data_IF_326231674216
#
_entry.id   IF_326231674216
#
_cell.length_a   1.000
_cell.length_b   1.000
_cell.length_c   1.000
_cell.angle_alpha   90.00
_cell.angle_beta   90.00
_cell.angle_gamma   90.00
#
_symmetry.space_group_name_H-M   'P 1'
#
loop_
_entity.id
_entity.type
_entity.pdbx_description
1 polymer ?
#
# COMPACT_ATOMS: atom_id res chain seq x y z
N UNK A 1 -1.90 12.33 8.75
CA UNK A 1 -1.20 11.26 8.79
C UNK A 1 -0.88 10.47 7.38
N UNK A 2 0.35 9.72 7.39
CA UNK A 2 0.82 9.34 6.05
C UNK A 2 -0.04 7.69 6.40
N UNK A 3 -0.74 7.17 5.34
CA UNK A 3 -1.25 5.79 5.18
C UNK A 3 -0.43 5.48 4.42
N UNK A 4 0.69 4.04 4.88
CA UNK A 4 0.80 3.23 3.58
C UNK A 4 -0.11 2.42 3.02
N UNK A 5 0.00 1.85 1.60
CA UNK A 5 -1.29 0.87 1.04
C UNK A 5 -0.07 0.36 0.37
N UNK A 6 -0.47 -0.98 0.93
CA UNK A 6 0.14 -2.35 -0.10
C UNK A 6 -1.28 -2.84 -0.84
N UNK A 7 -0.64 -3.37 -2.16
CA UNK A 7 -1.56 -3.86 -2.62
C UNK A 7 -1.43 -4.55 -4.44
N UNK A 8 -2.15 -5.20 -4.42
CA UNK A 8 -1.73 -5.90 -6.13
C UNK A 8 -1.36 -4.77 -7.24
N UNK A 9 -0.46 -4.97 -7.83
CA UNK A 9 0.09 -4.46 -8.97
C UNK A 9 -0.68 -4.50 -10.30
N UNK A 10 -1.17 -5.86 -10.72
CA UNK A 10 -1.36 -6.00 -11.81
C UNK A 10 -2.47 -5.72 -12.38
N UNK A 11 -2.95 -5.68 -13.20
CA UNK A 11 -3.96 -4.93 -13.89
C UNK A 11 -5.61 -5.79 -14.38
N UNK A 12 -4.64 -7.05 -14.36
CA UNK A 12 -6.25 -8.10 -14.71
C UNK A 12 -6.81 -8.36 -13.25
N UNK A 13 -7.76 -7.39 -12.49
CA UNK A 13 -8.37 -7.52 -11.14
C UNK A 13 -9.58 -7.19 -11.21
N UNK A 14 -10.27 -7.84 -10.61
CA UNK A 14 -11.86 -7.57 -10.78
C UNK A 14 -12.50 -6.33 -10.46
N UNK A 15 -13.41 -5.50 -10.91
CA UNK A 15 -13.62 -4.23 -11.25
C UNK A 15 -13.82 -3.84 -9.50
N UNK A 16 -14.63 -4.90 -8.90
CA UNK A 16 -15.05 -4.60 -7.54
C UNK A 16 -13.82 -3.98 -6.60
N UNK A 17 -12.85 -5.11 -6.63
CA UNK A 17 -11.59 -4.39 -5.58
C UNK A 17 -11.01 -2.91 -6.13
N UNK A 18 -11.18 -3.19 -7.62
CA UNK A 18 -10.20 -1.78 -7.95
C UNK A 18 -11.02 -0.69 -7.70
N UNK A 19 -12.39 -0.40 -7.59
CA UNK A 19 -13.21 0.50 -7.36
C UNK A 19 -13.67 0.87 -5.30
N UNK A 20 -13.00 -0.51 -4.78
CA UNK A 20 -12.98 -0.13 -3.59
C UNK A 20 -11.65 0.36 -3.27
N UNK A 21 -10.78 -0.05 -3.80
CA UNK A 21 -8.86 0.95 -3.68
C UNK A 21 -9.16 2.62 -4.47
N UNK A 22 -10.29 2.84 -5.29
CA UNK A 22 -9.89 4.09 -5.78
C UNK A 22 -10.55 4.79 -4.32
N UNK A 23 -11.84 4.33 -3.86
CA UNK A 23 -12.70 5.06 -3.29
C UNK A 23 -11.71 4.99 -1.65
N UNK A 24 -11.02 4.25 -1.38
CA UNK A 24 -10.35 4.50 -0.11
C UNK A 24 -9.55 5.27 -0.36
N UNK A 25 -8.87 5.64 -1.73
CA UNK A 25 -8.00 6.52 -1.98
C UNK A 25 -8.70 8.11 -1.83
N UNK A 26 -9.59 8.52 -2.21
CA UNK A 26 -10.40 9.52 -2.33
C UNK A 26 -11.07 9.42 -0.69
N UNK A 27 -11.21 8.67 -0.17
CA UNK A 27 -11.74 9.11 1.30
C UNK A 27 -10.28 9.22 2.13
N UNK A 28 -9.47 8.98 2.27
CA UNK A 28 -8.26 9.41 2.70
C UNK A 28 -8.02 10.72 2.59
N UNK A 29 -7.52 11.10 1.42
CA UNK A 29 -7.22 12.05 0.88
C UNK A 29 -8.46 13.32 1.33
N UNK A 30 -9.98 13.27 1.14
CA UNK A 30 -11.09 14.19 1.81
C UNK A 30 -10.72 14.16 2.86
N UNK A 31 -9.99 13.13 3.89
CA UNK A 31 -9.95 13.29 5.33
C UNK A 31 -8.69 13.63 5.63
N UNK A 32 -7.87 14.38 5.03
CA UNK A 32 -6.75 15.06 5.03
C UNK A 32 -5.57 14.23 5.34
N UNK A 33 -5.58 12.77 4.57
CA UNK A 33 -4.37 12.09 4.92
C UNK A 33 -3.97 11.91 3.31
N UNK A 34 -2.03 11.73 4.09
CA UNK A 34 -1.45 11.56 2.70
C UNK A 34 -1.35 9.86 2.48
N UNK A 35 -0.80 9.20 1.18
CA UNK A 35 -0.36 7.92 1.08
C UNK A 35 0.23 8.31 0.72
N UNK A 36 1.10 6.61 0.86
CA UNK A 36 2.52 6.08 1.04
C UNK A 36 2.83 5.15 0.06
N UNK A 37 2.70 4.34 -1.09
CA UNK A 37 2.73 3.33 -1.82
C UNK A 37 3.90 3.31 -3.36
N UNK A 38 4.16 1.79 -3.42
CA UNK A 38 4.98 1.50 -4.84
C UNK A 38 5.07 2.29 -5.72
N UNK A 39 4.51 3.28 -6.27
CA UNK A 39 4.36 4.22 -7.15
C UNK A 39 4.34 3.44 -8.39
N UNK A 40 3.42 2.51 -8.40
CA UNK A 40 3.20 1.68 -9.59
C UNK A 40 1.57 2.47 -10.22
N UNK A 41 1.00 2.26 -11.50
CA UNK A 41 0.18 3.07 -12.13
C UNK A 41 -0.96 2.14 -12.03
N UNK A 42 -0.72 1.05 -12.13
CA UNK A 42 -1.98 -0.04 -12.37
C UNK A 42 -2.15 -1.06 -11.42
N UNK A 43 -3.25 -1.73 -11.10
CA UNK A 43 -3.81 -2.15 -9.95
C UNK A 43 -4.78 -1.66 -9.04
N UNK A 44 -4.27 -2.09 -7.59
CA UNK A 44 -5.00 -1.33 -6.48
C UNK A 44 -4.13 -0.41 -6.05
N UNK A 45 -3.39 -0.32 -5.87
CA UNK A 45 -1.91 0.64 -5.99
C UNK A 45 -2.23 2.04 -6.48
N UNK A 46 -2.41 1.84 -7.97
CA UNK A 46 -2.88 2.83 -8.89
C UNK A 46 -4.19 3.21 -8.94
N UNK A 47 -4.98 2.58 -8.57
CA UNK A 47 -6.54 2.85 -8.35
C UNK A 47 -6.55 3.52 -6.74
N UNK A 48 -6.00 3.23 -5.60
CA UNK A 48 -5.85 4.39 -4.74
C UNK A 48 -5.31 5.77 -4.78
N UNK A 49 -3.88 5.69 -5.84
CA UNK A 49 -3.47 6.93 -5.93
C UNK A 49 -3.95 7.99 -6.59
N UNK A 50 -4.95 7.17 -7.87
CA UNK A 50 -6.36 7.98 -9.05
C UNK A 50 -7.42 8.58 -7.55
N UNK A 51 -7.74 8.07 -7.03
CA UNK A 51 -8.73 7.96 -6.15
C UNK A 51 -8.12 9.15 -4.59
N UNK A 52 -6.78 9.31 -4.61
CA UNK A 52 -6.36 10.52 -3.45
C UNK A 52 -6.16 11.34 -4.41
N UNK A 53 -5.97 11.41 -5.71
CA UNK A 53 -5.24 12.87 -6.90
C UNK A 53 -6.48 13.31 -6.94
N UNK A 54 -7.89 12.58 -7.14
CA UNK A 54 -9.11 13.16 -7.41
C UNK A 54 -9.51 14.16 -6.40
N UNK A 55 -9.31 13.67 -5.36
CA UNK A 55 -9.71 14.48 -4.02
C UNK A 55 -8.37 15.70 -3.44
N UNK A 56 -7.34 15.85 -4.40
CA UNK A 56 -6.48 16.77 -4.11
C UNK A 56 -5.23 16.47 -3.20
N UNK A 57 -5.12 15.15 -2.68
CA UNK A 57 -4.22 14.33 -1.42
C UNK A 57 -2.84 14.45 -1.57
N UNK A 58 -2.36 14.61 -0.83
CA UNK A 58 -0.49 14.12 -0.63
C UNK A 58 -0.54 13.06 -1.14
N UNK A 59 0.25 12.93 -2.27
CA UNK A 59 0.36 11.13 -2.60
C UNK A 59 2.26 11.01 -2.81
N UNK A 60 2.77 10.05 -1.88
CA UNK A 60 4.01 10.05 -1.93
C UNK A 60 4.57 8.79 -2.51
N UNK A 61 4.99 7.98 -3.96
CA UNK A 61 5.42 7.43 -3.95
C UNK A 61 7.18 6.96 -4.01
N UNK A 62 7.64 5.74 -3.74
CA UNK A 62 8.50 5.13 -3.78
C UNK A 62 8.45 4.06 -4.92
N UNK A 63 10.11 4.13 -5.22
CA UNK A 63 9.91 3.23 -7.09
C UNK A 63 11.52 3.20 -6.79
N UNK A 64 11.71 2.19 -6.97
CA UNK A 64 13.18 1.38 -6.98
C UNK A 64 13.78 1.87 -8.40
N UNK A 65 15.13 2.47 -8.47
CA UNK A 65 15.64 2.79 -9.42
C UNK A 65 15.16 1.91 -10.98
N UNK A 66 15.36 0.68 -11.00
CA UNK A 66 14.77 -0.29 -12.18
C UNK A 66 13.18 -0.02 -12.89
N UNK A 67 12.32 -0.07 -11.78
CA UNK A 67 10.90 0.83 -12.15
C UNK A 67 10.46 1.88 -12.48
N UNK A 68 11.74 3.03 -12.09
CA UNK A 68 11.40 4.18 -12.37
C UNK A 68 11.46 4.36 -14.11
N UNK A 69 10.63 4.05 -14.53
CA UNK A 69 10.28 4.31 -16.05
C UNK A 69 9.06 4.80 -16.90
N UNK A 70 8.99 5.68 -17.43
CA UNK A 70 7.93 6.29 -18.16
C UNK A 70 6.88 5.44 -18.42
N UNK A 71 5.51 5.33 -17.93
CA UNK A 71 4.30 4.35 -18.17
C UNK A 71 4.12 3.21 -16.97
N UNK A 72 5.56 2.73 -16.17
CA UNK A 72 5.41 2.12 -15.25
C UNK A 72 5.02 2.83 -13.87
N UNK A 73 5.47 4.12 -13.35
CA UNK A 73 4.80 4.95 -12.21
C UNK A 73 3.76 5.70 -12.56
N UNK A 74 2.85 5.59 -11.44
CA UNK A 74 1.92 6.50 -11.15
C UNK A 74 2.73 8.57 -11.31
N UNK A 75 2.24 9.14 -12.87
CA UNK A 75 2.59 10.57 -13.01
C UNK A 75 2.48 11.60 -12.03
N UNK A 76 1.27 11.42 -11.14
CA UNK A 76 0.73 12.82 -10.53
C UNK A 76 1.16 12.28 -8.75
N UNK A 77 2.38 11.86 -8.60
CA UNK A 77 2.69 12.08 -7.33
C UNK A 77 3.25 13.23 -6.86
N UNK A 78 2.92 13.37 -5.33
CA UNK A 78 3.14 15.14 -5.19
C UNK A 78 4.96 14.67 -4.95
N UNK A 79 5.27 13.48 -4.51
CA UNK A 79 6.72 13.19 -4.16
C UNK A 79 6.82 11.93 -5.14
N UNK A 80 7.86 11.99 -5.39
CA UNK A 80 8.51 10.58 -5.80
C UNK A 80 10.08 10.08 -5.61
N UNK A 81 10.11 9.44 -4.76
CA UNK A 81 11.46 9.36 -3.99
C UNK A 81 12.15 7.89 -4.63
N UNK A 82 13.42 8.10 -5.42
CA UNK A 82 13.83 6.97 -5.87
C UNK A 82 14.70 5.84 -4.86
N UNK A 83 15.03 4.92 -5.21
CA UNK A 83 15.57 3.62 -4.14
C UNK A 83 16.57 2.95 -5.43
N UNK A 84 17.79 2.23 -4.42
CA UNK A 84 18.53 1.84 -5.07
C UNK A 84 18.25 -0.05 -5.25
N UNK A 85 17.55 -0.39 -4.06
CA UNK A 85 17.07 -1.28 -3.43
C UNK A 85 15.67 -1.50 -3.35
N UNK A 86 15.05 -2.63 -3.41
CA UNK A 86 13.38 -3.61 -3.30
C UNK A 86 13.57 -2.81 -1.73
N UNK A 87 14.90 -3.14 -0.69
CA UNK A 87 15.48 -2.98 0.85
C UNK A 87 14.97 -1.76 1.38
N UNK A 88 15.70 -1.35 0.22
CA UNK A 88 15.28 0.34 0.49
C UNK A 88 14.36 0.49 0.77
N UNK A 89 13.31 0.51 -0.31
CA UNK A 89 12.07 1.20 -0.72
C UNK A 89 11.04 0.69 0.53
N UNK A 90 11.07 -0.41 0.73
CA UNK A 90 10.47 -0.58 1.65
C UNK A 90 10.64 -0.37 3.43
N UNK A 91 11.84 0.07 3.86
CA UNK A 91 12.15 0.75 4.74
C UNK A 91 11.80 2.12 4.66
N UNK A 92 11.67 2.96 3.32
CA UNK A 92 11.82 4.04 3.63
C UNK A 92 9.80 4.18 3.52
N UNK A 93 9.44 3.21 2.77
CA UNK A 93 7.81 3.19 2.96
C UNK A 93 7.22 3.37 4.35
N UNK A 94 8.19 2.33 5.13
CA UNK A 94 7.99 2.25 6.45
C UNK A 94 8.29 3.24 7.15
N UNK A 95 9.16 4.00 7.17
CA UNK A 95 9.91 5.00 7.45
C UNK A 95 8.95 6.73 8.02
N UNK A 96 8.56 6.53 6.86
CA UNK A 96 7.28 8.01 6.27
C UNK A 96 5.89 7.30 6.29
N UNK A 97 5.40 6.70 7.24
CA UNK A 97 3.87 6.12 7.15
C UNK A 97 3.86 5.65 8.58
N UNK A 98 2.30 6.23 8.87
CA UNK A 98 1.56 6.24 10.11
C UNK A 98 1.26 5.42 10.55
N UNK A 99 0.53 4.80 9.72
CA UNK A 99 -0.53 3.24 9.20
C UNK A 99 -0.20 2.70 7.91
N UNK A 100 -0.61 1.53 8.55
CA UNK A 100 -0.51 0.51 6.81
C UNK A 100 -1.62 -0.02 6.72
N UNK A 101 -2.16 -0.02 5.52
CA UNK A 101 -3.13 -0.62 4.83
C UNK A 101 -3.03 -1.70 3.88
N UNK A 102 -3.06 -3.09 4.09
CA UNK A 102 -3.35 -4.34 2.80
C UNK A 102 -4.64 -4.42 2.25
N UNK A 103 -4.53 -4.08 1.04
CA UNK A 103 -5.66 -4.39 0.11
C UNK A 103 -5.18 -5.83 -0.57
N UNK A 104 -6.00 -6.45 -1.45
CA UNK A 104 -5.81 -7.47 -1.28
C UNK A 104 -4.56 -7.74 -2.40
N UNK A 105 -4.04 -8.95 -2.86
CA UNK A 105 -2.67 -9.18 -3.61
C UNK A 105 -1.92 -9.81 -3.60
N UNK A 106 -0.98 -10.17 -3.95
CA UNK A 106 -0.23 -11.61 -4.28
C UNK A 106 0.91 -11.27 -3.38
N UNK A 107 2.09 -12.19 -3.86
CA UNK A 107 3.14 -12.62 -2.83
C UNK A 107 3.77 -11.30 -2.59
N UNK A 108 3.89 -10.21 -3.16
CA UNK A 108 4.63 -9.06 -3.02
C UNK A 108 3.77 -8.30 -1.83
N UNK A 109 2.62 -8.21 -1.81
CA UNK A 109 1.38 -7.43 -0.92
C UNK A 109 1.62 -8.08 0.26
N UNK A 110 1.61 -9.83 0.23
CA UNK A 110 2.03 -10.58 1.80
C UNK A 110 3.53 -10.23 2.08
N UNK A 111 4.14 -10.54 1.59
CA UNK A 111 5.61 -10.02 2.09
C UNK A 111 6.34 -8.70 2.49
N UNK A 112 5.24 -7.61 2.14
CA UNK A 112 4.96 -6.38 3.06
C UNK A 112 4.04 -6.41 4.01
N UNK A 113 3.40 -7.09 3.99
CA UNK A 113 2.12 -6.60 4.94
C UNK A 113 2.57 -7.84 6.10
N UNK A 114 3.60 -9.24 6.12
CA UNK A 114 4.04 -10.00 7.10
C UNK A 114 4.88 -8.98 7.89
N UNK A 115 5.73 -8.17 6.48
CA UNK A 115 7.23 -7.71 7.33
C UNK A 115 6.71 -6.60 8.47
N UNK A 116 5.57 -5.84 8.20
CA UNK A 116 5.43 -4.58 9.01
C UNK A 116 4.47 -5.76 10.83
N UNK A 117 3.65 -6.57 10.47
CA UNK A 117 3.49 -7.25 11.48
C UNK A 117 4.21 -8.04 12.56
N UNK A 118 5.25 -8.17 11.06
CA UNK A 118 6.70 -9.15 12.66
C UNK A 118 7.40 -7.61 12.85
N UNK A 119 7.79 -6.75 12.61
CA UNK A 119 8.35 -5.70 13.12
C UNK A 119 7.55 -5.34 14.18
N UNK A 120 6.13 -4.85 14.20
CA UNK A 120 5.15 -4.82 15.06
C UNK A 120 5.10 -5.68 16.19
N UNK A 121 5.33 -7.21 16.11
CA UNK A 121 5.23 -8.43 17.33
C UNK A 121 6.84 -8.03 17.41
N UNK A 122 7.35 -7.96 17.11
CA UNK A 122 8.75 -7.50 17.82
C UNK A 122 9.00 -6.67 18.74
N UNK A 123 8.12 -5.41 18.34
CA UNK A 123 8.07 -4.16 19.38
C UNK A 123 8.77 -3.01 18.62
N UNK A 124 9.66 -2.89 16.87
CA UNK A 124 10.21 -2.07 15.89
C UNK A 124 8.85 -0.83 15.98
N UNK A 125 8.25 -1.09 16.24
CA UNK A 125 6.68 -0.28 16.07
C UNK A 125 5.53 -0.27 16.77
N UNK A 126 4.76 0.54 16.69
CA UNK A 126 3.28 0.44 17.78
C UNK A 126 2.65 0.97 16.85
N UNK A 127 2.70 1.21 15.14
CA UNK A 127 1.73 1.36 14.34
C UNK A 127 0.48 0.72 13.91
N UNK A 128 -1.23 1.26 13.79
CA UNK A 128 -1.62 0.24 13.31
C UNK A 128 -1.63 -0.30 11.95
N UNK A 129 -2.09 -1.84 12.08
CA UNK A 129 -1.99 -2.34 10.25
C UNK A 129 -3.23 -2.75 10.46
N UNK A 130 -3.73 -2.55 9.20
CA UNK A 130 -4.97 -2.76 8.82
C UNK A 130 -5.10 -3.81 7.86
N UNK A 131 -5.81 -4.94 7.60
CA UNK A 131 -5.81 -6.14 6.62
C UNK A 131 -7.79 -6.13 6.01
N UNK A 132 -7.61 -5.36 4.53
CA UNK A 132 -9.28 -5.32 4.32
C UNK A 132 -9.25 -6.62 3.81
N UNK A 133 -10.23 -7.04 4.07
CA UNK A 133 -10.99 -8.08 3.55
C UNK A 133 -12.06 -8.23 2.72
N UNK A 134 -11.58 -7.65 1.57
CA UNK A 134 -12.96 -7.95 0.25
C UNK A 134 -13.12 -9.30 -0.40
N UNK A 135 -14.45 -9.62 -0.27
CA UNK A 135 -14.97 -10.78 -0.62
C UNK A 135 -14.30 -12.15 0.05
N UNK A 136 -13.38 -12.25 1.16
CA UNK A 136 -13.24 -13.37 1.82
C UNK A 136 -11.70 -13.42 1.42
N UNK A 137 -10.82 -12.50 1.02
CA UNK A 137 -9.47 -12.76 0.08
C UNK A 137 -9.04 -12.86 0.88
N UNK A 138 -9.12 -12.67 2.35
CA UNK A 138 -7.97 -13.13 3.28
C UNK A 138 -8.25 -14.01 4.31
N UNK A 139 -9.36 -14.73 3.75
CA UNK A 139 -10.15 -15.60 5.05
C UNK A 139 -9.10 -16.76 5.54
N UNK A 140 -8.52 -17.41 4.93
CA UNK A 140 -7.48 -18.36 4.59
C UNK A 140 -6.55 -17.95 5.62
N UNK A 141 -5.77 -16.85 5.35
CA UNK A 141 -4.79 -16.38 5.95
C UNK A 141 -5.17 -16.12 7.38
N UNK A 142 -6.10 -14.80 7.72
CA UNK A 142 -6.60 -14.49 9.17
C UNK A 142 -7.12 -15.74 9.75
N UNK A 143 -7.44 -16.94 9.12
CA UNK A 143 -7.84 -18.03 9.77
C UNK A 143 -6.67 -19.38 10.51
N UNK A 144 -5.66 -19.06 9.74
CA UNK A 144 -4.43 -20.36 9.77
C UNK A 144 -3.41 -19.27 10.49
N UNK A 145 -3.16 -18.11 10.70
CA UNK A 145 -1.79 -17.30 11.16
C UNK A 145 -2.59 -17.11 12.61
N UNK A 146 -1.36 -17.63 13.66
CA UNK A 146 -1.24 -17.71 14.85
C UNK A 146 -1.93 -16.00 15.10
N UNK A 147 -2.45 -15.99 16.57
CA UNK A 147 -2.46 -14.51 17.00
C UNK A 147 -1.06 -13.87 17.73
N UNK A 148 -1.18 -12.42 17.27
CA UNK A 148 0.16 -12.11 17.79
C UNK A 148 0.62 -12.40 18.74
N UNK A 149 -0.06 -12.97 19.82
CA UNK A 149 -0.04 -13.32 21.39
C UNK A 149 0.42 -15.01 21.37
N UNK A 150 0.81 -15.42 20.62
CA UNK A 150 0.60 -16.90 20.75
C UNK A 150 1.95 -17.23 20.02
#
# INVERSE_FOLDING_TARGET
MNVCIFGASSSNIPECYIEFAEKLGHRLASDGHGIVFGAGRTGLMGAAARGAYSAGGKIIGVIPEKLNIPGIYFEHCTERIQTATMHERKQLMESRSDAFVALSGGFGTLEELLEVLTLKQLGYHNLPVIIVNINGFYDCLLYTSPSPRD
#
